data_IF_870602487007
#
_entry.id   IF_870602487007
#
_cell.length_a   1.000
_cell.length_b   1.000
_cell.length_c   1.000
_cell.angle_alpha   90.00
_cell.angle_beta   90.00
_cell.angle_gamma   90.00
#
_symmetry.space_group_name_H-M   'P 1'
#
loop_
_entity.id
_entity.type
_entity.pdbx_description
1 polymer ?
#
# COMPACT_ATOMS: atom_id res chain seq x y z
N UNK A 1 -4.45 -30.47 11.38
CA UNK A 1 -3.78 -30.04 11.01
C UNK A 1 -2.97 -28.12 11.27
N UNK A 2 -1.67 -28.33 12.23
CA UNK A 2 -1.94 -26.97 12.57
C UNK A 2 -1.80 -25.84 11.10
N UNK A 3 -2.20 -24.91 11.93
CA UNK A 3 -2.88 -23.93 9.94
C UNK A 3 -1.05 -23.63 10.20
N UNK A 4 -0.73 -23.54 8.69
CA UNK A 4 0.58 -23.22 8.20
C UNK A 4 0.72 -21.68 8.17
N UNK A 5 1.09 -20.99 9.23
CA UNK A 5 1.75 -19.54 9.09
C UNK A 5 2.51 -18.73 8.14
N UNK A 6 1.78 -18.10 6.95
CA UNK A 6 2.33 -17.29 6.08
C UNK A 6 3.53 -16.20 6.37
N UNK A 7 4.69 -16.71 7.09
CA UNK A 7 5.41 -16.06 7.71
C UNK A 7 6.39 -15.08 6.82
N UNK A 8 6.85 -15.34 5.39
CA UNK A 8 7.30 -14.71 4.53
C UNK A 8 6.15 -13.67 4.09
N UNK A 9 5.07 -13.85 3.95
CA UNK A 9 4.20 -12.80 3.79
C UNK A 9 3.89 -11.69 4.26
N UNK A 10 3.76 -12.44 5.98
CA UNK A 10 4.17 -11.21 7.15
C UNK A 10 5.47 -10.20 7.36
N UNK A 11 6.76 -11.15 6.62
CA UNK A 11 7.83 -9.98 6.53
C UNK A 11 7.88 -9.28 5.08
N UNK A 12 7.30 -9.20 3.89
CA UNK A 12 6.32 -8.22 2.46
C UNK A 12 5.64 -7.56 3.28
N UNK A 13 4.81 -7.93 4.03
CA UNK A 13 3.50 -6.52 4.93
C UNK A 13 4.62 -5.46 5.28
N UNK A 14 6.10 -6.05 5.82
CA UNK A 14 6.58 -5.17 6.72
C UNK A 14 7.53 -4.03 5.54
N UNK A 15 8.28 -4.70 4.63
CA UNK A 15 9.12 -4.38 3.33
C UNK A 15 7.71 -3.44 2.56
N UNK A 16 6.77 -3.66 2.14
CA UNK A 16 5.54 -3.04 1.81
C UNK A 16 5.32 -1.49 2.76
N UNK A 17 5.18 -1.91 4.44
CA UNK A 17 5.33 -0.85 4.81
C UNK A 17 6.34 0.13 4.57
N UNK A 18 7.67 -0.23 4.68
CA UNK A 18 8.43 0.69 4.86
C UNK A 18 8.76 1.21 3.19
N UNK A 19 8.49 1.03 2.22
CA UNK A 19 8.40 1.30 1.00
C UNK A 19 7.06 2.84 0.43
N UNK A 20 6.07 2.40 1.29
CA UNK A 20 4.86 3.29 1.39
C UNK A 20 5.21 4.31 2.00
N UNK A 21 5.88 4.53 3.30
CA UNK A 21 6.72 5.81 3.84
C UNK A 21 7.93 6.17 2.94
N UNK A 22 8.51 5.15 1.77
CA UNK A 22 9.26 5.88 1.24
C UNK A 22 8.45 6.85 -0.25
N UNK A 23 7.39 6.16 -0.42
CA UNK A 23 6.75 6.70 -1.33
C UNK A 23 6.11 8.33 -1.09
N UNK A 24 5.80 8.19 0.58
CA UNK A 24 5.45 9.74 1.26
C UNK A 24 6.34 10.54 1.29
N UNK A 25 7.37 10.19 1.72
CA UNK A 25 8.94 10.93 1.80
C UNK A 25 10.20 10.10 1.31
N UNK A 26 10.14 10.67 0.18
CA UNK A 26 11.25 10.19 -0.49
C UNK A 26 13.11 10.37 0.25
N UNK A 27 13.71 9.67 -0.25
CA UNK A 27 15.27 9.73 -0.14
C UNK A 27 15.89 11.34 -0.45
N UNK A 28 16.52 11.41 -0.40
CA UNK A 28 16.77 12.84 -1.10
C UNK A 28 18.83 12.75 -1.25
N UNK A 29 18.99 11.77 -1.68
CA UNK A 29 20.02 11.43 -2.62
C UNK A 29 20.30 10.88 -3.85
N UNK A 30 21.66 10.54 -4.24
CA UNK A 30 21.96 10.03 -5.24
C UNK A 30 20.88 8.49 -5.59
N UNK A 31 20.48 8.42 -6.77
CA UNK A 31 19.56 7.11 -6.94
C UNK A 31 18.01 7.18 -6.07
N UNK A 32 17.89 7.73 -5.52
CA UNK A 32 16.56 8.07 -4.34
C UNK A 32 15.68 7.78 -5.32
N UNK A 33 15.29 9.03 -7.06
CA UNK A 33 14.61 8.33 -7.42
C UNK A 33 14.08 7.10 -8.11
N UNK A 34 14.93 6.65 -8.32
CA UNK A 34 15.25 5.04 -8.96
C UNK A 34 14.90 4.01 -8.01
N UNK A 35 15.00 4.19 -6.63
CA UNK A 35 14.51 3.88 -5.53
C UNK A 35 13.07 3.64 -5.18
N UNK A 36 12.64 5.04 -5.26
CA UNK A 36 11.07 5.23 -4.95
C UNK A 36 10.44 4.54 -6.03
N UNK A 37 11.10 4.52 -7.68
CA UNK A 37 10.60 3.39 -8.55
C UNK A 37 10.33 1.68 -7.82
N UNK A 38 11.36 1.73 -7.54
CA UNK A 38 11.26 0.36 -6.63
C UNK A 38 10.08 0.37 -6.12
N UNK A 39 10.19 1.17 -4.84
CA UNK A 39 9.14 1.09 -3.94
C UNK A 39 7.85 1.31 -4.43
N UNK A 40 7.40 1.25 -5.44
CA UNK A 40 5.73 1.18 -6.06
C UNK A 40 5.35 0.27 -6.24
N UNK A 41 5.95 -1.30 -5.88
CA UNK A 41 5.19 -2.37 -5.36
C UNK A 41 4.33 -2.64 -4.65
N UNK A 42 4.47 -1.78 -3.50
CA UNK A 42 4.05 -1.71 -2.07
C UNK A 42 2.52 -1.75 -2.09
N UNK A 43 1.57 -0.96 -2.95
CA UNK A 43 0.53 -0.88 -3.04
C UNK A 43 -0.80 -1.85 -3.84
N UNK A 44 0.39 -2.68 -4.99
CA UNK A 44 0.31 -3.63 -5.45
C UNK A 44 0.09 -4.72 -4.54
N UNK A 45 1.22 -5.08 -3.88
CA UNK A 45 1.49 -6.27 -2.98
C UNK A 45 0.53 -6.11 -1.89
N UNK A 46 -0.28 -4.87 -1.32
CA UNK A 46 -0.83 -5.00 -0.36
C UNK A 46 -2.31 -5.71 -1.10
N UNK A 47 -2.62 -4.87 -1.89
CA UNK A 47 -3.90 -6.26 -3.26
C UNK A 47 -3.71 -7.34 -2.88
N UNK A 48 -3.03 -7.71 -3.66
CA UNK A 48 -2.84 -9.15 -3.87
C UNK A 48 -3.12 -10.26 -2.26
N UNK A 49 -2.07 -9.26 -1.68
CA UNK A 49 -1.76 -10.76 0.07
C UNK A 49 -3.67 -10.57 0.18
N UNK A 50 -4.13 -9.42 0.18
CA UNK A 50 -5.56 -9.80 0.73
C UNK A 50 -6.41 -10.59 -0.07
N UNK A 51 -6.33 -10.16 -1.70
CA UNK A 51 -6.80 -11.17 -2.38
C UNK A 51 -6.38 -12.58 -2.40
N UNK A 52 -5.03 -13.00 -1.75
CA UNK A 52 -4.44 -14.38 -2.02
C UNK A 52 -4.88 -15.18 -0.65
N UNK A 53 -5.39 -14.62 0.60
CA UNK A 53 -6.28 -14.67 1.37
C UNK A 53 -7.45 -14.96 1.60
N UNK A 54 -8.47 -14.26 0.60
CA UNK A 54 -9.52 -14.07 0.74
C UNK A 54 -10.42 -15.36 0.27
N UNK A 55 -10.37 -16.53 -0.55
CA UNK A 55 -10.92 -17.71 -0.65
C UNK A 55 -10.74 -18.36 0.32
N UNK A 56 -10.03 -17.82 1.55
CA UNK A 56 -9.91 -18.74 2.55
C UNK A 56 -11.13 -18.26 3.27
N UNK A 57 -11.25 -16.84 3.26
CA UNK A 57 -12.34 -15.92 3.97
C UNK A 57 -13.50 -15.98 3.31
N UNK A 58 -13.58 -16.62 2.07
CA UNK A 58 -14.88 -16.91 1.16
C UNK A 58 -15.25 -18.64 1.64
N UNK A 59 -14.13 -19.45 1.93
CA UNK A 59 -14.26 -20.70 2.31
C UNK A 59 -14.84 -21.02 3.90
N UNK A 60 -14.83 -19.72 4.72
CA UNK A 60 -15.13 -19.79 6.43
C UNK A 60 -16.41 -19.08 6.21
N UNK A 61 -17.00 -18.18 5.21
CA UNK A 61 -18.07 -17.48 5.41
C UNK A 61 -18.06 -15.85 6.15
N UNK A 62 -16.70 -15.43 6.25
CA UNK A 62 -16.31 -14.04 6.53
C UNK A 62 -16.30 -13.02 5.69
N UNK A 63 -16.75 -12.89 4.95
CA UNK A 63 -16.28 -11.87 3.98
C UNK A 63 -17.05 -10.30 4.37
N UNK A 64 -17.94 -10.18 5.27
CA UNK A 64 -19.02 -9.66 6.01
C UNK A 64 -18.14 -9.04 6.76
N UNK A 65 -17.31 -10.54 7.95
CA UNK A 65 -16.35 -9.91 8.76
C UNK A 65 -15.35 -9.21 8.11
N UNK A 66 -14.85 -9.45 7.30
CA UNK A 66 -13.63 -8.76 6.90
C UNK A 66 -14.00 -7.41 6.81
N UNK A 67 -14.81 -7.16 5.59
CA UNK A 67 -15.39 -5.77 5.07
C UNK A 67 -15.81 -5.06 6.28
N UNK A 68 -16.50 -5.48 7.49
CA UNK A 68 -16.53 -4.96 8.94
C UNK A 68 -15.53 -4.52 9.64
N UNK A 69 -14.41 -5.26 9.58
CA UNK A 69 -13.20 -4.83 10.05
C UNK A 69 -12.32 -3.67 9.20
N UNK A 70 -12.37 -4.02 8.10
CA UNK A 70 -11.62 -2.44 7.00
C UNK A 70 -12.91 -1.28 6.77
N UNK A 71 -13.60 -1.11 7.22
CA UNK A 71 -15.03 -0.18 7.34
C UNK A 71 -14.49 0.23 8.66
N UNK A 72 -14.58 -0.32 9.62
CA UNK A 72 -14.04 0.69 11.21
C UNK A 72 -13.06 0.70 10.43
N UNK A 73 -11.58 0.23 10.64
CA UNK A 73 -10.42 1.23 9.99
C UNK A 73 -10.51 2.59 9.24
N UNK A 74 -11.04 2.39 8.60
CA UNK A 74 -11.27 3.40 7.74
C UNK A 74 -11.65 4.59 8.42
N UNK A 75 -13.71 4.40 9.23
CA UNK A 75 -13.91 5.20 9.39
C UNK A 75 -12.84 5.90 10.39
N UNK A 76 -12.23 4.49 11.79
CA UNK A 76 -11.15 5.69 12.85
C UNK A 76 -10.31 6.44 12.29
N UNK A 77 -9.88 5.93 11.01
CA UNK A 77 -8.53 6.54 10.43
C UNK A 77 -9.15 7.81 9.62
N UNK A 78 -10.16 8.28 9.15
CA UNK A 78 -10.46 9.55 8.00
C UNK A 78 -11.38 10.22 9.46
N UNK A 79 -12.11 10.33 11.25
CA UNK A 79 -12.01 10.62 12.10
C UNK A 79 -10.80 11.08 12.76
N UNK A 80 -9.48 10.04 12.95
CA UNK A 80 -8.12 10.44 13.49
C UNK A 80 -7.65 11.91 12.45
N UNK A 81 -7.73 11.77 10.94
CA UNK A 81 -7.28 12.50 10.56
C UNK A 81 -8.00 13.61 10.44
N UNK A 82 -9.62 13.93 10.66
CA UNK A 82 -9.94 15.24 10.74
C UNK A 82 -9.77 15.90 11.99
N UNK A 83 -9.48 14.81 13.53
CA UNK A 83 -9.12 15.77 14.75
C UNK A 83 -7.64 16.32 14.13
N UNK A 84 -6.90 15.55 13.32
CA UNK A 84 -5.27 15.54 13.02
C UNK A 84 -5.50 17.27 12.37
N UNK A 85 -6.30 17.47 11.02
CA UNK A 85 -6.47 18.81 10.07
C UNK A 85 -6.78 19.89 11.12
N UNK A 86 -8.03 19.59 12.57
CA UNK A 86 -8.17 20.41 13.39
C UNK A 86 -7.13 20.78 14.34
N UNK A 87 -6.25 20.25 14.65
CA UNK A 87 -5.22 20.20 15.46
C UNK A 87 -4.00 20.88 14.58
N UNK A 88 -3.87 21.00 13.63
CA UNK A 88 -2.49 21.48 12.92
C UNK A 88 -3.43 22.83 12.26
N UNK A 89 -4.59 23.35 12.03
CA UNK A 89 -5.30 25.14 11.97
C UNK A 89 -5.28 25.34 13.40
N UNK A 90 -5.55 25.06 14.42
CA UNK A 90 -5.65 25.81 15.58
C UNK A 90 -3.91 26.32 16.13
N UNK A 91 -2.95 24.98 15.25
CA UNK A 91 -1.40 25.10 15.54
C UNK A 91 -1.06 26.79 14.68
N UNK A 92 -1.59 26.43 13.46
CA UNK A 92 -1.13 27.82 12.48
C UNK A 92 -2.26 29.16 13.09
N UNK A 93 -3.49 29.06 14.29
CA UNK A 93 -4.56 29.90 13.85
C UNK A 93 -5.06 30.23 12.92
N UNK A 94 -5.21 29.40 12.50
CA UNK A 94 -6.38 29.49 11.14
C UNK A 94 -7.67 29.24 11.77
N UNK A 95 -8.78 30.09 10.85
CA UNK A 95 -10.02 29.67 11.19
C UNK A 95 -10.67 28.07 10.60
N UNK A 96 -10.34 27.55 11.74
CA UNK A 96 -11.04 25.73 11.63
C UNK A 96 -11.62 25.16 10.70
N UNK A 97 -12.81 26.35 10.84
CA UNK A 97 -14.49 26.08 9.39
C UNK A 97 -13.68 26.35 8.10
N UNK A 98 -12.91 27.22 7.82
CA UNK A 98 -12.34 27.61 6.55
C UNK A 98 -11.52 26.32 6.28
N UNK A 99 -10.29 25.94 6.92
CA UNK A 99 -9.70 25.26 7.00
C UNK A 99 -9.86 23.66 6.51
N UNK A 100 -11.41 23.44 6.83
CA UNK A 100 -12.03 22.16 6.51
C UNK A 100 -12.58 22.87 6.04
N UNK A 101 -13.17 23.47 5.25
CA UNK A 101 -14.41 23.74 3.95
C UNK A 101 -13.15 23.63 2.72
N UNK A 102 -11.82 24.31 2.86
CA UNK A 102 -11.16 24.06 1.85
C UNK A 102 -10.28 22.58 1.35
N UNK A 103 -10.47 21.57 2.43
CA UNK A 103 -10.45 20.07 2.29
C UNK A 103 -11.61 19.47 1.17
N UNK A 104 -12.59 20.31 1.94
CA UNK A 104 -13.87 19.70 0.77
C UNK A 104 -14.03 20.60 0.14
N UNK A 105 -13.81 21.45 -1.16
CA UNK A 105 -14.08 22.06 -2.19
C UNK A 105 -13.63 21.56 -3.29
N UNK A 106 -14.77 21.99 -3.98
CA UNK A 106 -14.77 21.44 -5.84
C UNK A 106 -14.78 19.87 -5.85
N UNK A 107 -15.17 19.16 -6.73
CA UNK A 107 -15.57 17.70 -7.32
C UNK A 107 -15.22 16.58 -6.02
N UNK A 108 -14.75 17.17 -4.58
CA UNK A 108 -14.59 16.00 -3.19
C UNK A 108 -16.07 15.21 -2.89
N UNK A 109 -17.47 15.59 -3.39
CA UNK A 109 -18.54 13.91 -3.64
C UNK A 109 -18.10 12.90 -4.30
N UNK A 110 -17.60 13.33 -5.99
CA UNK A 110 -17.51 12.98 -7.15
C UNK A 110 -16.25 12.07 -6.97
N UNK A 111 -15.16 12.39 -6.62
CA UNK A 111 -13.72 11.77 -6.54
C UNK A 111 -13.86 11.41 -5.49
N UNK A 112 -14.23 11.05 -4.07
CA UNK A 112 -14.78 10.38 -3.08
C UNK A 112 -15.50 9.05 -3.69
N UNK A 113 -16.77 8.93 -4.25
CA UNK A 113 -17.58 7.71 -4.73
C UNK A 113 -16.69 7.57 -5.96
N UNK A 114 -16.28 7.92 -7.12
CA UNK A 114 -15.97 7.55 -8.16
C UNK A 114 -14.48 7.22 -8.14
N UNK A 115 -13.53 7.36 -7.30
CA UNK A 115 -12.21 7.48 -7.77
C UNK A 115 -12.04 7.52 -6.27
N UNK A 116 -12.15 6.78 -4.97
CA UNK A 116 -12.09 6.59 -3.55
C UNK A 116 -11.31 7.54 -2.88
N UNK A 117 -11.52 8.92 -3.35
CA UNK A 117 -9.99 10.02 -2.99
C UNK A 117 -10.69 10.37 -1.78
N UNK A 118 -9.77 10.26 -0.75
CA UNK A 118 -9.64 11.29 0.75
C UNK A 118 -9.49 12.51 1.16
N UNK A 119 -10.26 13.35 1.24
CA UNK A 119 -9.93 15.04 0.96
C UNK A 119 -9.11 14.90 2.72
N UNK A 120 -9.26 14.25 3.43
CA UNK A 120 -8.68 14.49 4.67
C UNK A 120 -7.10 14.22 4.79
N UNK A 121 -6.92 12.97 4.20
CA UNK A 121 -5.44 12.07 3.63
C UNK A 121 -5.61 11.44 2.45
N UNK A 122 -4.15 12.26 1.77
CA UNK A 122 -4.23 11.51 0.26
C UNK A 122 -3.93 9.65 0.72
N UNK A 123 -3.14 9.29 1.57
CA UNK A 123 -2.30 8.02 1.42
C UNK A 123 -4.14 7.06 1.61
N UNK A 124 -4.86 7.64 2.53
CA UNK A 124 -5.96 6.78 2.89
C UNK A 124 -6.88 6.56 1.45
N UNK A 125 -6.66 6.93 0.28
CA UNK A 125 -7.49 6.01 -0.35
C UNK A 125 -7.53 4.59 -0.97
N UNK A 126 -6.12 3.96 -0.71
CA UNK A 126 -6.17 2.44 -0.62
C UNK A 126 -7.34 1.95 0.35
N UNK A 127 -7.34 2.51 1.31
CA UNK A 127 -8.44 1.60 2.28
C UNK A 127 -9.84 1.72 1.81
N UNK A 128 -10.26 3.09 1.12
CA UNK A 128 -11.39 3.14 0.59
C UNK A 128 -11.61 2.23 -0.78
N UNK A 129 -10.63 2.26 -1.34
CA UNK A 129 -10.11 1.45 -2.77
C UNK A 129 -10.27 -0.12 -2.02
N UNK A 130 -10.06 -0.36 -0.97
CA UNK A 130 -9.86 -1.87 -0.61
C UNK A 130 -11.47 -2.47 -0.17
N UNK A 131 -12.02 -1.16 0.49
CA UNK A 131 -13.60 -1.58 0.50
C UNK A 131 -14.54 -1.85 -0.59
N UNK A 132 -14.23 -1.01 -1.39
CA UNK A 132 -15.04 -0.79 -3.21
C UNK A 132 -14.60 -2.30 -3.57
N UNK A 133 -13.10 -2.55 -3.61
CA UNK A 133 -12.57 -4.42 -3.80
C UNK A 133 -13.71 -5.08 -3.28
N UNK A 134 -13.32 -5.15 -1.74
CA UNK A 134 -14.48 -6.09 -0.88
C UNK A 134 -15.81 -6.52 -1.56
N UNK A 135 -16.60 -4.96 -1.19
CA UNK A 135 -17.99 -5.57 -2.17
C UNK A 135 -17.87 -5.83 -3.78
N UNK A 136 -16.95 -5.69 -4.16
CA UNK A 136 -17.09 -6.00 -6.02
C UNK A 136 -16.66 -7.39 -5.87
N UNK A 137 -15.90 -8.00 -5.31
CA UNK A 137 -15.63 -9.63 -4.85
C UNK A 137 -16.67 -10.25 -3.99
N UNK A 138 -17.58 -9.59 -3.26
CA UNK A 138 -18.55 -10.33 -2.89
C UNK A 138 -19.29 -10.18 -3.55
N UNK A 139 -19.78 -10.00 -4.38
CA UNK A 139 -20.93 -9.76 -5.50
C UNK A 139 -20.43 -10.63 -6.80
N UNK A 140 -18.92 -10.19 -6.91
CA UNK A 140 -18.76 -11.16 -8.24
C UNK A 140 -18.56 -12.93 -7.60
N UNK A 141 -18.29 -13.32 -6.24
CA UNK A 141 -17.93 -14.66 -5.83
C UNK A 141 -19.11 -15.24 -5.80
N UNK A 142 -20.46 -13.98 -5.34
CA UNK A 142 -21.79 -14.98 -5.58
C UNK A 142 -22.49 -15.41 -6.08
N UNK A 143 -22.34 -14.35 -7.35
CA UNK A 143 -22.81 -14.44 -8.68
C UNK A 143 -21.90 -15.84 -9.61
N UNK A 144 -20.94 -16.24 -9.00
CA UNK A 144 -20.01 -17.07 -9.61
C UNK A 144 -18.99 -16.71 -11.50
N UNK A 145 -18.48 -15.10 -11.24
CA UNK A 145 -18.56 -14.70 -12.34
C UNK A 145 -16.41 -14.41 -12.14
N UNK A 146 -16.32 -15.34 -11.34
CA UNK A 146 -14.78 -15.26 -10.68
C UNK A 146 -13.87 -15.55 -12.18
N UNK A 147 -14.85 -16.23 -13.09
CA UNK A 147 -14.19 -16.62 -14.45
C UNK A 147 -13.34 -15.63 -14.89
N UNK A 148 -14.86 -14.66 -15.01
CA UNK A 148 -14.80 -12.68 -15.77
C UNK A 148 -14.06 -12.06 -15.26
N UNK A 149 -13.44 -11.66 -13.93
CA UNK A 149 -12.89 -11.30 -12.94
C UNK A 149 -11.91 -11.65 -13.57
N UNK A 150 -11.02 -13.29 -13.96
CA UNK A 150 -9.65 -12.85 -14.30
C UNK A 150 -9.38 -12.38 -15.57
N UNK A 151 -10.43 -12.50 -16.53
CA UNK A 151 -10.40 -12.22 -17.86
C UNK A 151 -10.04 -10.70 -17.81
N UNK A 152 -10.28 -10.02 -17.13
CA UNK A 152 -10.52 -8.35 -16.49
C UNK A 152 -9.30 -8.02 -16.33
N UNK A 153 -8.37 -8.70 -15.92
CA UNK A 153 -6.90 -8.16 -15.20
C UNK A 153 -5.69 -8.05 -16.16
N UNK A 154 -5.87 -8.14 -17.26
CA UNK A 154 -4.89 -7.65 -18.37
C UNK A 154 -5.73 -6.35 -18.82
N UNK A 155 -6.90 -6.07 -18.99
CA UNK A 155 -7.47 -4.94 -19.67
C UNK A 155 -7.54 -4.19 -18.52
N UNK A 156 -7.72 -4.03 -17.10
CA UNK A 156 -7.60 -3.51 -16.00
C UNK A 156 -6.14 -3.06 -15.76
N UNK A 157 -4.84 -3.80 -15.78
CA UNK A 157 -3.49 -3.14 -15.76
C UNK A 157 -3.50 -2.18 -17.38
N UNK A 158 -3.68 -2.76 -18.00
CA UNK A 158 -3.15 -1.74 -19.52
C UNK A 158 -4.24 -0.51 -19.24
N UNK A 159 -5.44 -0.56 -18.48
CA UNK A 159 -5.87 0.81 -18.45
C UNK A 159 -5.15 1.60 -16.73
N UNK A 160 -4.68 0.72 -16.10
CA UNK A 160 -3.28 1.63 -15.09
C UNK A 160 -2.36 2.18 -15.44
N UNK A 161 -1.80 1.60 -16.61
CA UNK A 161 -0.57 1.98 -17.46
C UNK A 161 -1.43 3.53 -18.16
N UNK A 162 -2.22 3.20 -18.74
CA UNK A 162 -2.79 4.55 -19.79
C UNK A 162 -3.47 5.37 -18.85
N UNK A 163 -3.96 5.68 -17.78
CA UNK A 163 -4.44 6.79 -16.84
C UNK A 163 -3.52 6.76 -16.12
N UNK A 164 -2.71 5.84 -15.76
CA UNK A 164 -0.95 6.57 -14.31
C UNK A 164 0.22 7.09 -15.53
N UNK A 165 0.72 6.15 -15.83
CA UNK A 165 2.31 7.05 -15.87
C UNK A 165 2.10 7.35 -17.43
N UNK A 166 1.53 6.68 -18.52
CA UNK A 166 1.25 6.77 -19.98
C UNK A 166 0.41 7.60 -20.07
N UNK A 167 -0.44 8.30 -18.99
CA UNK A 167 -1.95 9.33 -19.65
C UNK A 167 -1.22 10.19 -20.49
N UNK A 168 -0.26 11.14 -20.07
CA UNK A 168 0.30 11.97 -20.92
C UNK A 168 0.38 12.14 -22.18
N UNK A 169 0.71 10.84 -22.87
CA UNK A 169 0.66 9.97 -23.99
C UNK A 169 -0.59 9.79 -24.54
N UNK A 170 -1.49 9.08 -23.95
CA UNK A 170 -2.44 8.44 -24.78
C UNK A 170 -3.85 9.58 -23.94
N UNK A 171 -3.59 10.20 -23.20
CA UNK A 171 -5.28 11.15 -22.42
C UNK A 171 -5.09 12.74 -22.88
N UNK A 172 -3.68 13.12 -22.45
CA UNK A 172 -3.59 14.53 -22.34
C UNK A 172 -3.18 15.20 -20.86
N UNK A 173 -3.08 16.31 -21.06
CA UNK A 173 -2.78 16.86 -19.84
C UNK A 173 -4.52 17.35 -19.07
N UNK A 174 -5.12 17.58 -19.48
CA UNK A 174 -6.21 17.90 -19.00
C UNK A 174 -7.29 16.64 -18.20
N UNK A 175 -6.42 15.33 -18.20
CA UNK A 175 -7.42 13.95 -17.91
C UNK A 175 -5.95 13.55 -17.22
N UNK A 176 -4.71 14.26 -16.59
CA UNK A 176 -4.11 13.16 -16.42
C UNK A 176 -3.87 13.71 -14.39
N UNK A 177 -4.93 13.14 -14.00
CA UNK A 177 -4.78 13.16 -12.95
C UNK A 177 -4.59 12.16 -12.02
N UNK A 178 -3.64 11.91 -10.81
CA UNK A 178 -3.55 11.44 -9.99
C UNK A 178 -4.24 10.13 -9.18
N UNK A 179 -5.95 10.12 -9.03
CA UNK A 179 -6.97 9.65 -9.02
C UNK A 179 -7.07 9.14 -10.06
N UNK A 180 -7.12 8.67 -11.10
CA UNK A 180 -6.94 8.06 -12.36
C UNK A 180 -6.36 6.66 -12.02
N UNK A 181 -5.16 6.99 -11.43
CA UNK A 181 -4.64 5.80 -11.27
C UNK A 181 -4.63 5.05 -10.19
N UNK A 182 -5.11 5.76 -9.19
CA UNK A 182 -4.70 5.55 -8.03
C UNK A 182 -6.20 5.18 -7.04
N UNK A 183 -7.29 4.03 -7.86
CA UNK A 183 -8.45 3.71 -7.11
C UNK A 183 -8.49 2.13 -7.26
N UNK A 184 -9.41 1.89 -7.24
CA UNK A 184 -10.29 0.66 -6.95
C UNK A 184 -10.53 -0.12 -7.73
N UNK A 185 -10.67 0.28 -9.17
CA UNK A 185 -10.74 0.06 -10.78
C UNK A 185 -9.63 -0.72 -11.07
N UNK A 186 -8.44 0.30 -11.60
CA UNK A 186 -7.27 0.49 -11.89
C UNK A 186 -5.95 -0.33 -11.39
N UNK A 187 -5.66 -0.32 -9.71
CA UNK A 187 -4.97 -0.63 -8.88
C UNK A 187 -5.57 -2.00 -8.11
N UNK A 188 -6.92 -1.54 -7.10
CA UNK A 188 -6.87 -2.18 -6.16
C UNK A 188 -7.88 -3.83 -6.72
N UNK A 189 -8.77 -3.62 -7.99
CA UNK A 189 -9.50 -4.85 -8.63
C UNK A 189 -7.96 -5.74 -9.24
N UNK A 190 -7.29 -5.37 -10.22
CA UNK A 190 -6.17 -6.53 -10.98
C UNK A 190 -5.33 -6.90 -9.84
N UNK A 191 -5.11 -6.49 -9.07
CA UNK A 191 -3.65 -6.67 -8.28
C UNK A 191 -4.58 -7.51 -7.44
N UNK A 192 -5.87 -7.41 -6.72
CA UNK A 192 -6.31 -8.17 -5.78
C UNK A 192 -6.99 -9.47 -6.47
N UNK A 193 -7.28 -9.29 -7.37
CA UNK A 193 -7.90 -10.43 -8.57
C UNK A 193 -6.80 -11.66 -8.77
N UNK A 194 -5.48 -11.10 -8.74
CA UNK A 194 -4.48 -11.60 -9.26
C UNK A 194 -3.83 -12.69 -8.02
N UNK A 195 -3.85 -11.93 -6.72
CA UNK A 195 -4.21 -12.49 -5.55
C UNK A 195 -4.45 -13.49 -4.88
N UNK A 196 -6.38 -13.35 -5.94
CA UNK A 196 -7.60 -14.62 -5.49
C UNK A 196 -7.04 -15.70 -6.71
N UNK A 197 -6.38 -15.22 -7.80
CA UNK A 197 -6.15 -16.60 -8.58
C UNK A 197 -5.37 -16.97 -7.81
N UNK A 198 -3.80 -16.61 -7.40
CA UNK A 198 -2.92 -17.16 -6.61
C UNK A 198 -3.67 -18.37 -5.54
N UNK A 199 -4.35 -17.47 -4.34
CA UNK A 199 -4.47 -17.89 -3.55
C UNK A 199 -5.23 -19.42 -3.62
N UNK A 200 -6.31 -19.62 -4.72
CA UNK A 200 -7.19 -20.51 -4.93
C UNK A 200 -6.60 -21.55 -5.44
N UNK A 201 -4.98 -21.42 -5.71
CA UNK A 201 -4.03 -22.17 -6.28
C UNK A 201 -2.80 -22.22 -5.73
N UNK A 202 -2.78 -22.19 -4.19
CA UNK A 202 -1.15 -21.93 -3.30
C UNK A 202 -0.92 -23.00 -3.11
N UNK A 203 -1.72 -24.12 -3.10
CA UNK A 203 -0.71 -25.61 -2.71
C UNK A 203 -0.01 -25.86 -4.01
N UNK A 204 -0.71 -25.70 -5.43
CA UNK A 204 -0.46 -26.02 -6.64
C UNK A 204 0.92 -24.97 -7.27
N UNK A 205 1.12 -23.83 -7.02
CA UNK A 205 1.83 -22.71 -6.69
C UNK A 205 3.52 -22.80 -6.13
N UNK A 206 2.85 -23.33 -4.78
CA UNK A 206 3.83 -23.73 -4.07
C UNK A 206 5.19 -24.78 -4.42
N UNK A 207 4.10 -25.81 -4.83
CA UNK A 207 5.18 -27.11 -5.50
C UNK A 207 5.31 -26.67 -6.87
N UNK A 208 4.92 -25.71 -7.59
CA UNK A 208 5.70 -25.19 -8.95
C UNK A 208 6.88 -24.19 -8.41
N UNK A 209 6.82 -23.58 -7.36
CA UNK A 209 7.83 -22.39 -6.80
C UNK A 209 9.37 -23.33 -6.59
N UNK A 210 9.82 -24.15 -6.98
CA UNK A 210 11.47 -24.95 -6.97
C UNK A 210 12.56 -23.48 -6.40
N UNK A 211 13.46 -24.31 -5.96
CA UNK A 211 14.93 -23.24 -6.05
C UNK A 211 15.30 -22.39 -7.51
N UNK A 212 15.07 -23.49 -8.54
CA UNK A 212 15.32 -22.87 -10.12
C UNK A 212 14.45 -22.09 -10.24
N UNK A 213 13.37 -21.67 -10.35
CA UNK A 213 12.06 -20.93 -10.44
C UNK A 213 12.09 -19.59 -9.14
N UNK A 214 12.70 -19.98 -7.63
CA UNK A 214 13.22 -19.10 -7.09
C UNK A 214 14.47 -18.55 -7.74
N UNK A 215 15.51 -18.55 -8.04
CA UNK A 215 16.44 -18.45 -8.70
C UNK A 215 16.39 -17.29 -10.24
N UNK A 216 14.90 -17.61 -10.85
CA UNK A 216 14.72 -16.85 -11.67
C UNK A 216 14.02 -15.49 -11.04
N UNK A 217 12.98 -15.59 -10.19
CA UNK A 217 12.34 -14.69 -9.68
C UNK A 217 13.25 -13.84 -9.06
N UNK A 218 14.31 -13.96 -8.56
CA UNK A 218 15.68 -13.39 -7.91
C UNK A 218 16.07 -12.64 -9.19
N UNK A 219 16.42 -13.11 -10.44
CA UNK A 219 17.02 -12.37 -11.65
C UNK A 219 16.45 -11.48 -11.42
N UNK A 220 14.80 -11.44 -11.57
CA UNK A 220 13.68 -10.83 -12.22
C UNK A 220 13.82 -9.72 -11.49
N UNK A 221 14.12 -9.35 -10.53
CA UNK A 221 13.81 -8.60 -9.87
C UNK A 221 14.90 -7.07 -10.13
N UNK A 222 16.21 -7.09 -10.83
CA UNK A 222 16.71 -5.99 -10.57
C UNK A 222 16.34 -6.17 -12.55
N UNK A 223 16.06 -6.82 -13.22
CA UNK A 223 15.49 -6.74 -14.49
C UNK A 223 14.26 -5.92 -14.94
N UNK A 224 13.06 -6.53 -14.02
CA UNK A 224 12.07 -5.65 -14.21
C UNK A 224 12.21 -3.77 -12.91
N UNK A 225 13.22 -3.87 -12.37
CA UNK A 225 13.08 -2.65 -11.90
C UNK A 225 13.59 -1.83 -12.69
N UNK A 226 14.76 -2.45 -13.12
CA UNK A 226 15.21 -1.48 -14.28
C UNK A 226 14.68 -1.06 -15.55
N UNK A 227 13.87 -2.27 -16.09
CA UNK A 227 12.67 -1.58 -17.24
C UNK A 227 12.06 -0.48 -16.50
N UNK A 228 11.39 -0.40 -15.55
CA UNK A 228 10.09 0.54 -14.94
C UNK A 228 11.50 2.05 -14.93
N UNK A 229 12.57 2.15 -14.25
CA UNK A 229 13.19 2.78 -14.65
C UNK A 229 14.18 3.43 -15.73
N UNK A 230 13.99 2.78 -16.90
CA UNK A 230 14.09 3.07 -18.40
C UNK A 230 12.81 3.86 -18.51
N UNK A 231 11.38 2.90 -18.69
CA UNK A 231 10.21 3.32 -18.54
C UNK A 231 10.27 5.02 -18.45
N UNK A 232 10.18 5.50 -17.38
CA UNK A 232 10.33 6.50 -16.69
C UNK A 232 11.13 7.75 -17.55
N UNK A 233 12.37 7.16 -17.61
CA UNK A 233 13.26 7.94 -18.79
C UNK A 233 12.44 8.19 -20.02
N UNK A 234 12.19 6.99 -20.40
CA UNK A 234 11.51 7.23 -21.66
C UNK A 234 10.64 8.19 -21.97
N UNK A 235 9.27 8.41 -20.81
CA UNK A 235 8.24 9.07 -21.13
C UNK A 235 8.94 10.94 -20.60
N UNK A 236 9.99 10.95 -19.66
CA UNK A 236 10.22 11.97 -19.51
C UNK A 236 11.23 12.79 -20.24
N UNK A 237 12.03 12.11 -20.98
CA UNK A 237 12.74 12.15 -22.33
C UNK A 237 11.59 13.04 -23.50
N UNK A 238 10.54 12.29 -23.74
CA UNK A 238 9.05 12.91 -24.87
C UNK A 238 8.04 13.95 -24.26
N UNK A 239 8.49 14.10 -22.89
CA UNK A 239 7.64 15.01 -22.28
C UNK A 239 6.17 14.94 -21.96
N UNK A 240 6.17 13.40 -21.89
CA UNK A 240 5.24 12.43 -21.42
C UNK A 240 4.52 11.44 -20.64
N UNK A 241 5.48 11.81 -19.26
CA UNK A 241 5.25 11.47 -18.20
C UNK A 241 4.17 12.26 -17.50
N UNK A 242 3.06 11.06 -17.12
CA UNK A 242 1.88 11.11 -16.46
C UNK A 242 2.23 10.91 -14.89
N UNK A 243 1.62 10.15 -14.27
CA UNK A 243 1.56 10.26 -12.63
C UNK A 243 2.30 9.74 -12.24
N UNK A 244 3.36 8.96 -12.59
CA UNK A 244 4.45 8.17 -12.30
C UNK A 244 3.86 6.61 -11.29
N UNK A 245 2.71 6.82 -11.70
CA UNK A 245 2.31 5.69 -10.35
C UNK A 245 3.02 4.37 -10.83
N UNK A 246 2.37 3.69 -11.68
CA UNK A 246 2.63 2.37 -12.63
C UNK A 246 2.94 2.31 -13.97
N UNK A 247 4.16 1.45 -13.97
CA UNK A 247 4.96 1.38 -14.89
C UNK A 247 4.90 -0.60 -15.33
N UNK A 248 4.92 -0.74 -16.69
CA UNK A 248 4.97 -2.15 -16.89
C UNK A 248 6.18 -3.08 -16.04
N UNK A 249 7.06 -2.46 -16.23
CA UNK A 249 8.33 -2.93 -15.36
C UNK A 249 7.78 -3.10 -13.64
N UNK A 250 7.04 -2.10 -13.30
CA UNK A 250 6.67 -1.99 -11.57
C UNK A 250 5.44 -3.06 -11.50
N UNK A 251 4.81 -3.42 -12.36
CA UNK A 251 3.51 -4.71 -12.37
C UNK A 251 4.03 -5.64 -12.35
N UNK A 252 4.99 -6.17 -13.45
CA UNK A 252 5.84 -7.72 -13.11
C UNK A 252 6.94 -7.35 -12.02
N UNK A 253 7.73 -6.44 -11.71
CA UNK A 253 8.14 -5.98 -10.22
C UNK A 253 7.09 -6.64 -9.35
N UNK A 254 6.12 -5.94 -8.63
CA UNK A 254 5.41 -6.15 -7.73
C UNK A 254 4.90 -8.14 -7.43
N UNK A 255 4.77 -8.18 -9.00
CA UNK A 255 4.14 -9.91 -9.01
C UNK A 255 5.81 -10.69 -8.47
N UNK A 256 6.67 -10.49 -9.14
CA UNK A 256 7.84 -11.33 -8.81
C UNK A 256 8.14 -11.04 -7.36
N UNK A 257 8.05 -10.24 -6.77
CA UNK A 257 8.43 -9.97 -5.52
C UNK A 257 6.94 -10.37 -4.37
N UNK A 258 6.07 -10.74 -5.23
CA UNK A 258 5.06 -11.95 -4.17
C UNK A 258 5.22 -12.87 -4.80
N UNK A 259 5.22 -13.69 -5.43
CA UNK A 259 6.06 -14.82 -6.15
C UNK A 259 7.18 -14.89 -5.04
N UNK A 260 8.01 -14.51 -5.41
CA UNK A 260 9.38 -14.85 -4.45
C UNK A 260 8.83 -14.75 -2.83
N UNK A 261 7.84 -14.15 -2.39
CA UNK A 261 7.55 -14.51 -0.56
C UNK A 261 7.06 -15.29 -0.55
N UNK A 262 6.11 -15.65 -1.36
CA UNK A 262 4.62 -16.79 -1.74
C UNK A 262 6.02 -18.43 -1.81
N UNK A 263 6.70 -18.32 -2.87
CA UNK A 263 7.77 -18.91 -3.10
C UNK A 263 8.74 -19.13 -1.60
N UNK A 264 9.23 -18.30 -1.19
CA UNK A 264 10.46 -18.57 0.01
C UNK A 264 9.46 -18.89 1.09
N UNK A 265 8.52 -19.24 1.28
CA UNK A 265 7.49 -19.85 2.25
C UNK A 265 8.18 -21.39 2.45
N UNK A 266 8.56 -22.01 1.46
CA UNK A 266 8.99 -23.17 1.09
C UNK A 266 10.22 -23.34 1.88
N UNK A 267 11.20 -22.69 2.03
CA UNK A 267 12.64 -22.75 2.51
C UNK A 267 13.00 -21.95 3.51
N UNK A 268 11.86 -21.31 4.57
CA UNK A 268 11.96 -20.39 5.15
C UNK A 268 12.59 -21.33 6.58
N UNK A 269 13.71 -20.47 6.83
CA UNK A 269 14.26 -20.78 8.25
C UNK A 269 13.75 -19.41 9.34
N UNK A 270 13.66 -19.61 10.23
CA UNK A 270 13.54 -18.51 11.07
C UNK A 270 14.62 -18.25 12.06
N UNK A 271 14.89 -16.93 11.89
CA UNK A 271 15.66 -15.92 12.66
C UNK A 271 15.35 -14.74 13.63
N UNK A 272 16.29 -14.27 14.50
CA UNK A 272 15.84 -13.49 14.91
C UNK A 272 15.40 -11.91 14.19
N UNK A 273 15.64 -12.03 13.40
CA UNK A 273 15.72 -10.70 12.06
C UNK A 273 14.17 -10.61 11.31
N UNK A 274 14.02 -12.14 10.59
CA UNK A 274 13.28 -12.58 10.04
C UNK A 274 12.10 -12.67 10.83
N UNK A 275 11.87 -13.01 11.95
CA UNK A 275 11.09 -12.79 13.46
C UNK A 275 10.39 -11.45 13.74
N UNK A 276 10.96 -10.96 13.76
CA UNK A 276 11.25 -8.76 13.83
C UNK A 276 10.23 -8.84 12.84
N UNK A 277 10.85 -8.60 11.75
CA UNK A 277 9.92 -7.82 10.69
C UNK A 277 8.75 -8.65 10.04
N UNK A 278 8.74 -10.16 10.82
CA UNK A 278 7.45 -10.76 10.49
C UNK A 278 6.48 -10.27 11.77
N UNK A 279 7.22 -9.78 12.82
CA UNK A 279 6.12 -9.18 13.81
C UNK A 279 5.72 -7.87 13.47
N UNK A 280 6.15 -7.45 12.89
CA UNK A 280 5.96 -5.44 12.37
C UNK A 280 5.07 -5.67 10.80
N UNK A 281 5.33 -6.81 10.33
CA UNK A 281 3.89 -6.72 9.14
C UNK A 281 2.90 -7.60 9.64
N UNK A 282 2.83 -8.16 10.66
CA UNK A 282 1.99 -8.89 10.90
C UNK A 282 1.09 -8.13 11.85
N UNK A 283 1.64 -7.26 13.07
CA UNK A 283 0.82 -6.73 14.38
C UNK A 283 0.81 -5.17 14.00
N UNK A 284 1.76 -4.88 12.95
CA UNK A 284 1.85 -2.93 12.85
C UNK A 284 1.98 -2.03 11.76
N UNK A 285 1.74 -3.00 10.59
CA UNK A 285 1.37 -2.65 9.35
C UNK A 285 0.61 -1.93 8.61
N UNK A 286 -0.56 -1.85 9.59
CA UNK A 286 -1.30 -1.64 9.07
C UNK A 286 -2.01 -0.16 10.31
N UNK A 287 -1.14 -0.15 10.74
CA UNK A 287 -1.06 1.05 12.33
C UNK A 287 0.16 2.11 11.41
N UNK A 288 0.90 1.56 11.26
CA UNK A 288 2.09 2.37 10.44
C UNK A 288 1.01 2.63 9.05
N UNK A 289 0.42 2.17 8.13
CA UNK A 289 -0.28 2.82 7.27
C UNK A 289 -0.71 4.01 7.61
N UNK A 290 -1.71 4.23 8.75
CA UNK A 290 -2.23 4.87 9.00
C UNK A 290 -1.46 6.09 9.28
N UNK A 291 -0.92 5.98 10.19
CA UNK A 291 -0.16 6.80 11.42
C UNK A 291 1.26 7.62 10.54
N UNK A 292 1.93 7.02 9.49
CA UNK A 292 3.22 7.42 8.89
C UNK A 292 3.13 8.98 8.86
N UNK A 293 1.68 9.26 7.61
CA UNK A 293 1.66 10.63 6.87
C UNK A 293 1.50 11.77 8.10
N UNK A 294 0.55 11.54 9.36
CA UNK A 294 0.75 12.43 10.54
C UNK A 294 1.94 12.66 11.28
N UNK A 295 2.70 11.34 11.55
CA UNK A 295 4.33 11.54 11.55
C UNK A 295 5.31 12.05 10.53
N UNK A 296 5.01 11.79 9.30
CA UNK A 296 5.65 12.78 8.82
C UNK A 296 5.61 14.12 8.73
N UNK A 297 4.04 14.66 8.62
CA UNK A 297 3.48 15.99 9.11
C UNK A 297 4.16 16.55 9.95
N UNK A 298 4.31 15.78 10.98
CA UNK A 298 5.05 16.34 12.55
C UNK A 298 6.47 16.54 12.33
N UNK A 299 7.30 15.57 12.28
CA UNK A 299 8.69 15.49 12.04
C UNK A 299 9.46 16.46 10.55
N UNK A 300 8.04 16.92 9.49
CA UNK A 300 8.76 18.37 8.68
C UNK A 300 8.57 19.38 9.45
N UNK A 301 7.42 19.63 10.24
CA UNK A 301 7.09 20.74 10.99
C UNK A 301 8.48 21.20 11.92
N UNK A 302 8.64 19.81 12.92
CA UNK A 302 9.67 19.76 13.58
C UNK A 302 10.84 20.11 13.40
N UNK A 303 11.82 20.18 11.83
CA UNK A 303 12.68 20.21 11.63
C UNK A 303 12.84 22.12 10.41
N UNK A 304 11.45 22.21 9.90
CA UNK A 304 11.76 23.20 9.28
C UNK A 304 12.23 24.23 9.49
N UNK A 305 13.01 25.15 8.96
CA UNK A 305 13.54 26.12 8.87
C UNK A 305 15.05 25.97 9.80
N UNK A 306 15.46 25.07 9.99
CA UNK A 306 16.44 24.13 11.17
C UNK A 306 17.62 24.04 10.32
N UNK A 307 18.64 24.13 10.71
CA UNK A 307 20.36 24.35 10.46
C UNK A 307 20.88 23.60 10.85
N UNK A 308 20.24 22.23 11.73
CA UNK A 308 21.12 21.17 12.78
C UNK A 308 21.65 20.26 12.14
N UNK A 309 22.54 18.84 12.19
CA UNK A 309 22.58 18.11 11.64
C UNK A 309 21.59 16.89 11.32
N UNK A 310 20.91 16.95 12.55
CA UNK A 310 19.32 15.90 12.48
C UNK A 310 18.83 16.89 11.49
N UNK A 311 18.34 17.60 11.14
CA UNK A 311 17.45 18.38 10.08
C UNK A 311 18.04 17.89 8.70
N UNK A 312 19.15 18.35 8.15
CA UNK A 312 20.23 17.88 7.50
C UNK A 312 20.12 16.37 7.25
N UNK A 313 19.98 15.68 7.88
CA UNK A 313 19.92 14.11 8.16
C UNK A 313 18.57 13.42 8.11
N UNK A 314 17.16 14.14 8.41
CA UNK A 314 15.74 14.56 7.99
C UNK A 314 15.67 14.36 6.86
N UNK A 315 16.32 15.40 5.93
CA UNK A 315 16.13 15.86 4.84
C UNK A 315 16.27 14.68 4.28
N UNK A 316 17.72 14.37 4.16
CA UNK A 316 17.86 13.23 3.08
C UNK A 316 17.50 12.18 3.55
N UNK A 317 17.45 11.64 4.66
CA UNK A 317 16.61 9.85 4.79
C UNK A 317 15.48 9.99 5.96
N UNK A 318 14.78 11.23 5.53
CA UNK A 318 13.57 11.02 6.04
C UNK A 318 12.74 9.92 6.05
N UNK A 319 12.61 9.16 5.34
CA UNK A 319 11.74 7.82 5.66
C UNK A 319 12.03 6.98 6.20
N UNK A 320 13.47 7.11 6.83
CA UNK A 320 14.02 6.51 8.26
C UNK A 320 13.46 6.97 9.24
N UNK A 321 13.48 7.96 9.45
CA UNK A 321 13.10 8.95 10.76
C UNK A 321 11.52 8.61 10.95
N UNK A 322 10.83 8.63 9.81
CA UNK A 322 9.34 8.48 9.86
C UNK A 322 8.90 7.27 10.42
N UNK A 323 9.46 6.30 9.63
CA UNK A 323 9.59 4.73 10.11
C UNK A 323 9.71 4.46 11.18
N UNK A 324 11.49 5.23 11.54
CA UNK A 324 11.63 4.42 12.89
C UNK A 324 10.55 5.11 14.04
N UNK A 325 10.54 5.76 13.89
CA UNK A 325 8.96 6.99 14.90
C UNK A 325 7.81 6.34 14.83
N UNK A 326 7.28 5.71 13.70
CA UNK A 326 5.71 5.35 13.91
C UNK A 326 5.59 4.11 14.40
N UNK A 327 6.93 3.01 14.12
CA UNK A 327 7.42 1.91 14.48
C UNK A 327 7.13 2.06 16.16
N UNK A 328 7.86 2.96 16.34
CA UNK A 328 8.17 3.14 18.49
C UNK A 328 6.66 3.32 18.56
N UNK A 329 6.15 4.29 17.76
CA UNK A 329 4.72 4.60 18.44
C UNK A 329 3.56 3.45 18.72
N UNK A 330 3.75 2.58 17.50
CA UNK A 330 2.97 1.88 17.42
C UNK A 330 3.08 0.89 18.37
N UNK A 331 4.52 0.37 18.35
CA UNK A 331 4.99 -0.41 19.44
C UNK A 331 4.31 -0.17 20.89
N UNK A 332 4.31 0.93 21.45
CA UNK A 332 4.09 1.27 22.56
C UNK A 332 2.41 1.58 22.18
N UNK A 333 1.67 1.49 21.55
CA UNK A 333 0.38 1.36 21.68
C UNK A 333 -0.23 0.33 21.85
N UNK A 334 0.11 -0.82 21.06
CA UNK A 334 0.34 -2.48 21.01
C UNK A 334 0.32 -2.86 22.52
N UNK A 335 1.39 -2.58 22.65
CA UNK A 335 2.10 -3.21 23.84
C UNK A 335 0.71 -2.59 25.30
N UNK A 336 0.61 -1.16 25.06
CA UNK A 336 -0.21 0.04 26.49
C UNK A 336 -1.86 -1.18 26.18
N UNK A 337 -2.15 -1.33 25.33
CA UNK A 337 -3.65 -2.24 25.12
C UNK A 337 -3.52 -3.08 25.24
N UNK A 338 -2.42 -4.28 25.12
CA UNK A 338 -2.23 -5.54 25.21
C UNK A 338 -2.10 -5.71 26.87
N UNK A 339 -1.43 -5.11 28.18
CA UNK A 339 -1.41 -4.35 29.14
C UNK A 339 -2.83 -4.16 30.01
N UNK A 340 -3.73 -3.40 29.54
CA UNK A 340 -4.84 -2.73 29.62
C UNK A 340 -5.90 -4.38 29.59
N UNK A 341 -5.60 -4.52 28.45
CA UNK A 341 -6.50 -6.38 28.19
C UNK A 341 -6.82 -7.05 29.52
N UNK A 342 -5.25 -7.46 29.74
CA UNK A 342 -4.99 -8.24 30.21
C UNK A 342 -5.30 -8.19 31.83
N UNK A 343 -4.93 -6.56 32.42
CA UNK A 343 -5.62 -6.24 33.60
C UNK A 343 -7.30 -5.81 33.57
N UNK A 344 -8.28 -6.00 32.61
CA UNK A 344 -9.47 -6.43 32.95
C UNK A 344 -9.92 -7.55 32.59
N UNK A 345 -9.11 -7.92 32.41
CA UNK A 345 -9.26 -10.29 32.33
C UNK A 345 -9.19 -10.70 33.64
N UNK A 346 -8.46 -10.44 34.55
CA UNK A 346 -8.31 -9.94 36.30
C UNK A 346 -8.81 -9.98 37.15
N UNK A 347 -10.08 -8.67 36.44
CA UNK A 347 -10.94 -8.09 37.43
C UNK A 347 -12.45 -8.72 36.61
#
# INVERSE_FOLDING_TARGET
MKKRRWTCIDILKCLAAIAVVEIHKPLEIQGGDEFLILCRFAVPVFFMITGFFYPETVAKKRELKQFGKIFTITIGANLFYLLWEILLAVEKRENIKEALLARFEERVPEDFILWNFSPLSPHLWYLQALLYVLVIAFIVEHLGLRKLAYLAIPVLLAGSLIKGSYSLFFVGKEDCHIYYARNFLYCGLPFFWLGCWFGYRKEALLSFLDRKKMGLLLCGLPVFWNMAVMEQKWLEKRNALGTQEEYAGTILLAICIFLLFVGWQNFYVENSLTRALAKVGKDYSMLIYVLHYAVLQALSRCFEGRRSLLAMGYQQYGMMFVFAVTVVMVAVYVNARACLKNHSRKL
#
